data_IF_010326896183
#
_entry.id   IF_010326896183
#
_cell.length_a   1.000
_cell.length_b   1.000
_cell.length_c   1.000
_cell.angle_alpha   90.00
_cell.angle_beta   90.00
_cell.angle_gamma   90.00
#
_symmetry.space_group_name_H-M   'P 1'
#
loop_
_entity.id
_entity.type
_entity.pdbx_description
1 polymer ?
#
# COMPACT_ATOMS: atom_id res chain seq x y z
N UNK A 1 -14.27 11.46 19.62
CA UNK A 1 -13.45 10.47 19.92
C UNK A 1 -12.53 10.23 18.57
N UNK A 2 -11.58 9.42 18.39
CA UNK A 2 -10.09 9.81 17.70
C UNK A 2 -10.03 9.60 16.50
N UNK A 3 -9.99 10.50 15.32
CA UNK A 3 -9.37 10.45 13.91
C UNK A 3 -8.63 9.55 13.64
N UNK A 4 -7.52 9.45 14.99
CA UNK A 4 -6.75 8.35 15.10
C UNK A 4 -5.68 8.01 16.14
N UNK A 5 -5.84 6.60 15.75
CA UNK A 5 -5.76 5.63 17.26
C UNK A 5 -4.23 4.92 16.49
N UNK A 6 -3.70 3.88 17.79
CA UNK A 6 -2.56 3.04 17.29
C UNK A 6 -3.12 1.75 17.98
N UNK A 7 -2.34 0.54 17.64
CA UNK A 7 -2.70 -0.57 18.06
C UNK A 7 -0.82 -1.30 18.03
N UNK A 8 -0.84 -1.95 18.69
CA UNK A 8 0.99 -2.98 18.38
C UNK A 8 0.21 -4.29 17.33
N UNK A 9 0.54 -4.57 16.82
CA UNK A 9 0.64 -5.02 15.56
C UNK A 9 0.16 -6.34 15.88
N UNK A 10 0.60 -7.18 16.98
CA UNK A 10 -0.02 -8.52 17.77
C UNK A 10 -1.16 -7.93 18.38
N UNK A 11 -1.69 -6.84 18.66
CA UNK A 11 -2.79 -6.50 19.04
C UNK A 11 -3.91 -6.34 17.70
N UNK A 12 -3.80 -5.64 17.18
CA UNK A 12 -4.61 -6.19 15.66
C UNK A 12 -5.24 -7.73 15.47
N UNK A 13 -4.59 -8.62 15.45
CA UNK A 13 -5.00 -10.45 15.38
C UNK A 13 -5.61 -10.51 16.35
N UNK A 14 -5.58 -9.70 17.57
CA UNK A 14 -6.49 -10.41 19.00
C UNK A 14 -7.76 -9.48 18.57
N UNK A 15 -7.82 -8.36 18.22
CA UNK A 15 -9.15 -7.70 18.05
C UNK A 15 -9.73 -8.57 17.16
N UNK A 16 -9.20 -8.33 15.68
CA UNK A 16 -9.97 -8.59 14.31
C UNK A 16 -10.58 -10.15 14.75
N UNK A 17 -9.94 -11.23 15.23
CA UNK A 17 -10.73 -12.38 15.81
C UNK A 17 -11.81 -11.85 16.39
N UNK A 18 -11.59 -11.45 17.66
CA UNK A 18 -12.94 -10.85 18.54
C UNK A 18 -13.86 -11.01 17.40
N UNK A 19 -13.76 -9.26 16.99
CA UNK A 19 -14.53 -8.95 16.13
C UNK A 19 -15.23 -10.06 14.86
N UNK A 20 -14.26 -11.15 14.86
CA UNK A 20 -14.54 -12.09 13.51
C UNK A 20 -14.69 -11.63 12.25
N UNK A 21 -13.86 -10.71 12.09
CA UNK A 21 -13.20 -10.36 10.94
C UNK A 21 -12.45 -10.66 10.48
N UNK A 22 -12.00 -11.07 8.84
CA UNK A 22 -10.39 -11.24 8.18
C UNK A 22 -9.60 -11.09 8.44
N UNK A 23 -8.56 -12.04 8.15
CA UNK A 23 -7.05 -12.05 8.40
C UNK A 23 -6.56 -11.09 7.07
N UNK A 24 -6.87 -9.73 6.83
CA UNK A 24 -6.47 -10.04 5.54
C UNK A 24 -5.84 -7.74 5.95
N UNK A 25 -4.52 -8.16 6.08
CA UNK A 25 -3.50 -6.82 6.41
C UNK A 25 -2.20 -6.36 5.60
N UNK A 26 -2.00 -7.13 4.41
CA UNK A 26 -0.81 -6.59 3.42
C UNK A 26 -1.11 -5.22 2.84
N UNK A 27 0.20 -4.57 3.55
CA UNK A 27 1.24 -5.28 3.72
C UNK A 27 2.47 -5.64 4.81
N UNK A 28 1.57 -5.35 6.35
CA UNK A 28 1.80 -5.42 7.40
C UNK A 28 1.95 -6.80 7.63
N UNK A 29 3.10 -7.00 8.25
CA UNK A 29 3.25 -8.20 9.25
C UNK A 29 2.98 -8.58 10.25
N UNK A 30 1.67 -9.23 10.71
CA UNK A 30 1.23 -9.13 12.07
C UNK A 30 1.41 -10.61 12.26
N UNK A 31 2.16 -10.71 13.75
CA UNK A 31 2.50 -11.69 14.27
C UNK A 31 1.73 -12.39 15.48
N UNK A 32 1.36 -13.45 15.01
CA UNK A 32 0.98 -14.29 16.52
C UNK A 32 1.16 -14.36 17.46
N UNK A 33 1.19 -13.87 18.57
CA UNK A 33 1.80 -14.15 19.74
C UNK A 33 1.12 -15.15 20.58
N UNK A 34 2.28 -15.89 21.73
CA UNK A 34 1.57 -16.75 22.30
C UNK A 34 1.54 -18.15 21.89
N UNK A 35 2.71 -18.89 22.45
CA UNK A 35 2.89 -19.97 21.45
C UNK A 35 1.94 -21.29 22.28
N UNK A 36 1.55 -21.12 23.95
CA UNK A 36 0.66 -21.96 24.66
C UNK A 36 -0.44 -21.48 24.67
N UNK A 37 -1.39 -22.17 24.71
CA UNK A 37 -2.94 -21.68 25.20
C UNK A 37 -2.46 -20.55 26.70
N UNK A 38 -1.96 -21.03 27.76
CA UNK A 38 -1.60 -20.01 28.77
C UNK A 38 -1.07 -18.77 28.38
N UNK A 39 0.18 -19.04 27.37
CA UNK A 39 1.11 -18.00 27.13
C UNK A 39 -0.25 -16.27 25.97
N UNK A 40 -1.15 -17.52 25.16
CA UNK A 40 -2.31 -16.73 24.54
C UNK A 40 -2.58 -15.58 25.69
N UNK A 41 -3.22 -16.60 26.74
CA UNK A 41 -4.41 -16.33 27.64
C UNK A 41 -3.85 -14.97 28.29
N UNK A 42 -2.67 -15.16 28.69
CA UNK A 42 -1.88 -13.93 29.59
C UNK A 42 -1.64 -12.98 28.49
N UNK A 43 -1.50 -12.95 27.26
CA UNK A 43 -1.16 -12.20 26.11
C UNK A 43 -2.50 -11.17 25.61
N UNK A 44 -3.86 -11.95 25.33
CA UNK A 44 -4.54 -11.14 25.16
C UNK A 44 -5.32 -10.71 26.14
N UNK A 45 -5.57 -10.89 27.21
CA UNK A 45 -5.45 -9.98 28.82
C UNK A 45 -4.33 -9.03 28.65
N UNK A 46 -3.78 -8.77 28.65
CA UNK A 46 -2.90 -7.94 28.35
C UNK A 46 -3.00 -6.82 27.34
N UNK A 47 -3.67 -7.44 25.66
CA UNK A 47 -4.29 -6.60 25.02
C UNK A 47 -5.46 -6.00 25.27
N UNK A 48 -6.58 -6.24 26.14
CA UNK A 48 -7.69 -5.64 26.56
C UNK A 48 -7.07 -4.67 28.05
N UNK A 49 -6.46 -5.16 28.74
CA UNK A 49 -6.05 -3.89 29.76
C UNK A 49 -5.69 -3.05 29.40
N UNK A 50 -4.99 -2.89 28.21
CA UNK A 50 -3.91 -1.50 27.28
C UNK A 50 -5.05 -1.19 26.63
N UNK A 51 -5.98 -1.80 25.96
CA UNK A 51 -7.01 -0.95 25.51
C UNK A 51 -7.92 -0.44 25.87
N UNK A 52 -7.89 -0.86 27.39
CA UNK A 52 -8.58 -0.03 28.28
C UNK A 52 -8.32 1.44 29.07
N UNK A 53 -6.69 1.39 28.97
CA UNK A 53 -6.24 2.16 29.67
C UNK A 53 -6.21 3.45 28.49
N UNK A 54 -5.87 2.27 26.87
CA UNK A 54 -6.02 3.80 25.61
C UNK A 54 -7.48 4.24 25.39
N UNK A 55 -8.67 3.52 26.16
CA UNK A 55 -9.98 4.31 26.14
C UNK A 55 -10.42 3.77 24.67
N UNK A 56 -9.73 2.95 24.45
CA UNK A 56 -10.63 2.47 23.04
C UNK A 56 -11.34 1.11 23.27
N UNK A 57 -12.06 0.78 24.47
CA UNK A 57 -12.78 -0.06 25.24
C UNK A 57 -13.29 0.41 26.46
N UNK A 58 -14.53 -0.09 26.78
CA UNK A 58 -15.46 0.05 27.52
C UNK A 58 -14.82 -1.03 28.57
N UNK A 59 -14.54 -2.44 28.19
CA UNK A 59 -14.49 -3.35 29.19
C UNK A 59 -15.38 -4.34 28.67
N UNK A 60 -16.12 -4.19 27.95
CA UNK A 60 -17.12 -5.38 27.65
C UNK A 60 -17.18 -5.05 25.62
N UNK A 61 -16.98 -3.62 25.03
CA UNK A 61 -16.89 -3.70 24.29
C UNK A 61 -16.09 -2.75 23.62
N UNK A 62 -15.28 -2.80 22.23
CA UNK A 62 -14.13 -2.12 21.58
C UNK A 62 -15.02 -0.82 20.88
N UNK A 63 -14.22 0.12 21.11
CA UNK A 63 -14.86 1.30 20.51
C UNK A 63 -15.46 1.45 19.03
N UNK A 64 -16.35 2.15 18.83
CA UNK A 64 -17.30 2.10 17.81
C UNK A 64 -16.55 2.48 16.05
N UNK A 65 -15.54 3.32 16.74
CA UNK A 65 -14.92 4.00 15.34
C UNK A 65 -13.25 3.09 15.28
N UNK A 66 -12.78 2.42 16.18
CA UNK A 66 -11.67 1.43 16.07
C UNK A 66 -12.64 -0.31 15.38
N UNK A 67 -14.14 -0.76 15.94
CA UNK A 67 -14.55 -1.48 15.36
C UNK A 67 -15.06 -1.28 14.02
N UNK A 68 -15.70 0.07 13.46
CA UNK A 68 -15.79 0.06 12.19
C UNK A 68 -14.52 0.41 11.47
N UNK A 69 -13.57 1.20 12.33
CA UNK A 69 -12.18 1.14 10.95
C UNK A 69 -11.49 -0.25 10.75
N UNK A 70 -11.53 -1.18 11.71
CA UNK A 70 -10.76 -3.18 11.46
C UNK A 70 -11.37 -3.41 10.67
N UNK A 71 -13.39 -3.11 10.66
CA UNK A 71 -14.12 -4.05 9.60
C UNK A 71 -13.91 -3.55 8.27
N UNK A 72 -13.80 -2.15 7.72
CA UNK A 72 -13.61 -1.37 6.59
C UNK A 72 -12.04 -1.97 6.98
N UNK A 73 -11.25 -1.85 7.23
CA UNK A 73 -9.63 -2.55 6.41
C UNK A 73 -9.34 -3.71 6.57
N UNK A 74 -10.08 -4.77 7.26
CA UNK A 74 -10.09 -5.89 6.75
C UNK A 74 -10.82 -6.62 5.57
N UNK A 75 -11.55 -5.81 5.60
CA UNK A 75 -12.55 -6.06 4.09
C UNK A 75 -12.84 -5.35 3.32
N UNK A 76 -12.08 -4.55 2.24
CA UNK A 76 -12.40 -3.56 1.80
C UNK A 76 -12.95 -3.51 0.43
N UNK A 77 -13.61 -2.50 -0.43
CA UNK A 77 -13.96 -2.00 -1.14
C UNK A 77 -12.94 -1.58 -2.23
N UNK A 78 -12.08 -0.86 -1.92
CA UNK A 78 -10.72 0.04 -2.42
C UNK A 78 -9.56 -0.72 -1.73
N UNK A 79 -8.57 -1.05 -2.07
CA UNK A 79 -6.97 -1.05 -1.22
C UNK A 79 -6.21 -0.33 -2.09
N UNK A 80 -5.25 0.25 -1.34
CA UNK A 80 -4.54 0.82 -1.67
C UNK A 80 -2.87 0.38 -1.39
N UNK A 81 -1.91 -0.66 -1.34
CA UNK A 81 -1.06 -0.41 -0.74
C UNK A 81 0.40 0.15 -1.23
N UNK A 82 1.12 0.74 -0.42
CA UNK A 82 2.10 1.46 -0.69
C UNK A 82 3.13 1.14 0.36
N UNK A 83 4.19 0.16 -0.70
CA UNK A 83 5.87 -0.34 -0.22
C UNK A 83 6.79 0.89 -0.68
N UNK A 84 7.23 2.19 -0.36
CA UNK A 84 8.40 2.63 -0.33
C UNK A 84 9.91 2.11 0.49
N UNK A 85 10.64 2.55 -0.31
CA UNK A 85 12.14 2.15 0.74
C UNK A 85 13.10 3.22 0.30
N UNK A 86 13.85 3.89 1.60
CA UNK A 86 14.75 4.83 1.68
C UNK A 86 15.71 4.28 2.00
N UNK A 87 17.05 4.95 0.91
CA UNK A 87 18.26 5.03 1.42
C UNK A 87 18.77 3.68 1.93
N UNK A 88 18.32 2.35 0.89
CA UNK A 88 18.11 0.84 1.30
C UNK A 88 19.38 0.24 2.12
N UNK A 89 18.95 0.13 3.27
CA UNK A 89 18.75 -1.53 4.16
C UNK A 89 19.02 -1.03 5.71
N UNK A 90 17.60 -1.38 6.30
CA UNK A 90 16.13 -1.68 6.37
C UNK A 90 15.76 -0.41 6.12
N UNK A 91 15.46 0.95 5.52
CA UNK A 91 14.14 1.44 6.20
C UNK A 91 13.21 1.17 4.88
N UNK A 92 11.92 0.00 5.03
CA UNK A 92 10.97 0.18 4.36
C UNK A 92 9.77 0.83 4.93
N UNK A 93 8.71 1.66 4.28
CA UNK A 93 7.82 2.02 4.49
C UNK A 93 6.55 1.43 3.77
N UNK A 94 5.77 1.06 5.09
CA UNK A 94 4.82 0.64 4.98
C UNK A 94 3.41 1.24 4.91
N UNK A 95 2.68 1.39 3.92
CA UNK A 95 1.38 2.44 4.01
C UNK A 95 0.16 1.33 3.41
N UNK A 96 -0.91 1.17 3.87
CA UNK A 96 -2.57 1.20 3.77
C UNK A 96 -3.53 1.69 3.80
N UNK A 97 -3.55 2.09 2.75
CA UNK A 97 -5.35 2.63 2.46
C UNK A 97 -6.25 1.82 1.93
N UNK A 98 -7.79 1.84 2.88
CA UNK A 98 -8.05 1.85 2.51
C UNK A 98 -10.23 2.31 1.90
N UNK A 99 -10.76 1.99 1.31
CA UNK A 99 -12.21 2.53 1.42
C UNK A 99 -13.63 1.48 1.64
N UNK A 100 -14.26 1.88 2.01
CA UNK A 100 -15.50 1.09 2.68
C UNK A 100 -16.65 2.14 1.45
N UNK A 101 -17.77 2.13 1.88
CA UNK A 101 -18.81 2.79 1.37
C UNK A 101 -18.86 4.32 1.56
N UNK A 102 -18.98 4.30 3.15
CA UNK A 102 -18.16 5.65 3.73
C UNK A 102 -17.28 5.57 4.44
N UNK A 103 -16.88 5.10 4.86
CA UNK A 103 -15.55 5.37 5.77
C UNK A 103 -14.09 4.52 5.20
N UNK A 104 -13.24 5.62 5.04
CA UNK A 104 -11.68 5.50 4.51
C UNK A 104 -11.16 4.88 5.76
N UNK A 105 -9.94 4.22 5.60
CA UNK A 105 -9.00 3.74 6.73
C UNK A 105 -7.75 4.12 5.60
N UNK A 106 -6.44 4.90 6.47
CA UNK A 106 -4.66 5.06 6.66
C UNK A 106 -4.44 4.29 7.56
N UNK A 107 -3.70 4.12 6.88
CA UNK A 107 -2.33 3.27 8.22
C UNK A 107 -1.39 2.95 7.41
N UNK A 108 -0.53 2.75 8.64
CA UNK A 108 1.14 2.71 8.54
C UNK A 108 2.09 2.20 9.43
N UNK A 109 3.14 1.80 9.29
CA UNK A 109 3.21 0.82 10.04
C UNK A 109 4.65 1.92 11.04
N UNK A 110 4.80 1.60 11.95
CA UNK A 110 5.50 2.77 13.07
C UNK A 110 6.41 1.39 13.80
N UNK A 111 7.74 1.49 13.91
CA UNK A 111 8.02 0.29 14.64
C UNK A 111 7.01 -0.87 14.93
N UNK A 112 6.66 -1.26 16.30
CA UNK A 112 5.94 -2.70 15.46
C UNK A 112 4.16 -2.47 16.13
N UNK A 113 3.85 -1.06 16.74
CA UNK A 113 2.86 -0.56 15.99
C UNK A 113 2.28 -0.37 14.76
N UNK A 114 0.80 -0.32 14.20
CA UNK A 114 -0.01 0.26 13.52
C UNK A 114 -0.60 0.99 13.65
N UNK A 115 -0.46 2.31 12.92
CA UNK A 115 -1.21 3.71 13.24
C UNK A 115 -2.38 3.75 12.64
N UNK A 116 -3.29 4.06 12.50
CA UNK A 116 -4.59 4.37 12.02
C UNK A 116 -5.25 5.73 11.73
N UNK A 117 -5.67 6.19 10.93
CA UNK A 117 -6.55 7.52 10.75
C UNK A 117 -7.77 7.07 9.70
N UNK A 118 -8.41 7.60 10.38
CA UNK A 118 -9.90 8.05 10.14
C UNK A 118 -10.22 8.78 8.90
N UNK A 119 -10.41 8.42 7.94
CA UNK A 119 -10.85 9.38 6.44
C UNK A 119 -11.91 9.68 5.63
N UNK A 120 -13.02 10.35 5.07
CA UNK A 120 -13.90 9.96 4.32
C UNK A 120 -13.46 9.11 3.37
N UNK A 121 -14.39 8.05 3.09
CA UNK A 121 -13.95 7.25 2.14
C UNK A 121 -13.58 7.69 0.67
N UNK A 122 -14.16 8.87 0.11
CA UNK A 122 -13.95 9.84 -0.89
C UNK A 122 -12.33 10.36 -1.01
N UNK A 123 -11.62 10.47 0.04
CA UNK A 123 -10.35 11.56 0.63
C UNK A 123 -9.26 10.26 0.86
N UNK A 124 -9.51 9.15 0.65
CA UNK A 124 -8.46 8.09 0.67
C UNK A 124 -7.20 7.99 -0.40
N UNK A 125 -7.68 8.44 -1.38
CA UNK A 125 -6.95 8.45 -2.52
C UNK A 125 -5.94 9.88 -2.18
N UNK A 126 -6.46 10.94 -2.34
CA UNK A 126 -5.97 12.52 -1.67
C UNK A 126 -4.70 12.31 -0.58
N UNK A 127 -5.44 11.46 0.48
CA UNK A 127 -4.83 10.93 1.73
C UNK A 127 -3.64 9.96 1.31
N UNK A 128 -3.49 8.67 0.57
CA UNK A 128 -2.02 8.09 0.37
C UNK A 128 -1.77 8.91 -0.34
N UNK A 129 -1.75 10.16 -1.45
CA UNK A 129 -0.98 10.46 -2.13
C UNK A 129 -0.08 11.38 -1.89
N UNK A 130 -1.19 12.06 -0.58
CA UNK A 130 -0.42 13.28 0.12
C UNK A 130 0.94 12.58 1.40
N UNK A 131 1.14 11.48 1.29
CA UNK A 131 1.89 10.63 1.77
C UNK A 131 3.45 11.05 1.35
N UNK A 132 3.86 11.34 0.31
CA UNK A 132 4.79 11.59 -0.45
C UNK A 132 5.48 12.78 -0.58
N UNK A 133 6.95 12.92 -0.40
CA UNK A 133 7.41 14.27 0.13
C UNK A 133 7.42 14.93 -1.46
N UNK A 134 7.49 16.59 -1.14
CA UNK A 134 6.64 17.28 -2.16
C UNK A 134 8.17 17.36 -3.07
N UNK A 135 8.42 17.02 -4.35
CA UNK A 135 9.19 16.59 -5.02
C UNK A 135 8.95 17.15 -6.27
N UNK A 136 9.61 18.12 -6.87
CA UNK A 136 9.30 18.59 -8.49
C UNK A 136 9.59 16.90 -9.62
N UNK A 137 8.78 17.45 -10.52
CA UNK A 137 9.08 16.47 -11.98
C UNK A 137 10.39 16.60 -12.26
N UNK A 138 11.39 15.07 -12.78
CA UNK A 138 12.34 15.68 -13.02
C UNK A 138 12.26 15.96 -14.43
N UNK A 139 13.53 17.18 -14.82
CA UNK A 139 13.76 17.66 -16.13
C UNK A 139 14.51 16.85 -17.01
N UNK A 140 13.24 16.00 -17.31
CA UNK A 140 13.65 15.23 -18.58
C UNK A 140 12.30 14.73 -19.54
N UNK A 141 12.12 14.78 -20.67
CA UNK A 141 11.18 13.75 -21.63
C UNK A 141 10.87 13.08 -21.32
N UNK A 142 9.39 12.83 -20.87
CA UNK A 142 8.59 11.35 -20.71
C UNK A 142 8.88 10.55 -22.36
N UNK A 143 9.08 9.24 -21.63
CA UNK A 143 9.53 8.07 -22.63
C UNK A 143 8.94 6.51 -22.36
N UNK A 144 8.73 5.96 -23.56
CA UNK A 144 8.04 4.71 -23.52
C UNK A 144 8.72 3.54 -23.85
N UNK A 145 8.98 2.35 -23.20
CA UNK A 145 9.77 1.35 -23.89
C UNK A 145 8.54 -0.18 -23.82
N UNK A 146 9.42 -0.70 -24.68
CA UNK A 146 8.21 -2.10 -24.78
C UNK A 146 9.47 -3.04 -24.40
N UNK A 147 9.01 -3.59 -23.51
CA UNK A 147 9.70 -5.06 -22.72
C UNK A 147 8.83 -6.48 -23.27
N UNK A 148 9.85 -7.55 -23.05
CA UNK A 148 9.28 -8.96 -23.33
C UNK A 148 8.69 -9.07 -22.08
N UNK A 149 7.40 -9.40 -21.86
CA UNK A 149 7.06 -10.17 -20.77
C UNK A 149 7.70 -11.09 -20.54
N UNK A 150 8.68 -10.79 -19.30
CA UNK A 150 9.14 -12.20 -18.62
C UNK A 150 8.01 -12.58 -17.65
N UNK A 151 7.65 -14.25 -17.22
CA UNK A 151 6.67 -15.12 -16.80
C UNK A 151 6.11 -14.05 -15.90
N UNK A 152 4.84 -13.77 -16.47
CA UNK A 152 3.73 -13.07 -15.25
C UNK A 152 4.15 -12.55 -14.07
N UNK A 153 4.69 -11.54 -13.73
CA UNK A 153 4.75 -10.51 -12.35
C UNK A 153 3.04 -11.13 -11.43
N UNK A 154 2.11 -12.09 -12.15
CA UNK A 154 0.60 -11.96 -11.76
C UNK A 154 0.55 -13.57 -11.25
N UNK A 155 1.43 -14.47 -11.35
CA UNK A 155 1.28 -16.28 -10.54
C UNK A 155 2.05 -16.11 -9.64
N UNK A 156 2.12 -15.62 -8.54
CA UNK A 156 2.57 -16.15 -7.35
C UNK A 156 2.65 -17.66 -6.43
N UNK A 157 3.65 -17.89 -7.30
CA UNK A 157 3.72 -19.42 -6.34
C UNK A 157 4.16 -18.56 -4.96
N UNK A 158 3.63 -19.57 -4.08
CA UNK A 158 3.41 -18.62 -2.34
C UNK A 158 5.16 -19.27 -2.61
N UNK A 159 6.56 -18.07 -2.22
CA UNK A 159 7.93 -18.26 -1.95
C UNK A 159 9.19 -17.93 -2.27
N UNK A 160 8.47 -17.07 -3.72
CA UNK A 160 9.36 -16.50 -4.41
C UNK A 160 9.29 -15.26 -4.56
N UNK A 161 9.71 -13.61 -4.13
CA UNK A 161 9.74 -12.62 -3.54
C UNK A 161 9.13 -11.72 -4.54
N UNK A 162 8.37 -11.62 -5.23
CA UNK A 162 8.60 -10.47 -6.22
C UNK A 162 9.58 -9.53 -5.92
N UNK A 163 10.16 -9.27 -7.67
CA UNK A 163 11.79 -8.05 -7.26
C UNK A 163 11.45 -6.71 -6.44
N UNK A 164 12.18 -6.57 -5.86
CA UNK A 164 12.02 -4.95 -4.79
C UNK A 164 11.68 -4.16 -6.18
N UNK A 165 11.36 -2.75 -5.79
CA UNK A 165 10.99 -1.27 -6.40
C UNK A 165 12.63 -1.42 -6.70
N UNK A 166 13.40 -1.14 -5.89
CA UNK A 166 15.23 -1.24 -6.38
C UNK A 166 15.57 -2.15 -6.74
N UNK A 167 15.05 -3.25 -6.99
CA UNK A 167 15.57 -4.34 -8.19
C UNK A 167 15.12 -3.81 -9.37
N UNK A 168 14.09 -3.74 -9.29
CA UNK A 168 13.33 -3.15 -10.73
C UNK A 168 14.00 -2.10 -11.08
N UNK A 169 14.17 -1.12 -10.13
CA UNK A 169 15.10 0.65 -10.41
C UNK A 169 16.89 -0.21 -11.34
N UNK A 170 17.01 -0.85 -10.26
CA UNK A 170 18.00 -1.50 -11.03
C UNK A 170 18.39 -1.78 -12.50
N UNK A 171 17.24 -2.81 -12.76
CA UNK A 171 17.23 -3.17 -13.30
C UNK A 171 16.39 -2.60 -14.90
N UNK A 172 16.14 -1.36 -14.69
CA UNK A 172 15.75 -0.19 -15.62
C UNK A 172 17.27 0.88 -15.50
N UNK A 173 17.99 0.62 -15.00
CA UNK A 173 19.20 1.07 -14.74
C UNK A 173 20.25 0.49 -15.81
N UNK A 174 20.19 -0.54 -15.78
CA UNK A 174 20.99 -1.92 -16.84
C UNK A 174 20.47 -1.16 -18.21
N UNK A 175 19.79 -0.92 -18.57
CA UNK A 175 18.84 -0.88 -20.19
C UNK A 175 19.58 -0.13 -20.46
N UNK A 176 19.99 -0.38 -21.58
CA UNK A 176 20.75 0.85 -22.67
C UNK A 176 19.96 1.30 -23.72
N UNK A 177 18.57 1.52 -23.39
CA UNK A 177 17.88 3.02 -24.25
C UNK A 177 18.46 4.31 -24.01
N UNK A 178 18.32 5.02 -24.74
CA UNK A 178 18.88 6.20 -24.92
C UNK A 178 17.70 7.34 -23.67
N UNK A 179 16.63 7.02 -24.04
CA UNK A 179 15.41 7.78 -23.48
C UNK A 179 15.40 7.35 -22.15
N UNK A 180 15.50 5.93 -21.70
CA UNK A 180 15.38 5.74 -20.07
C UNK A 180 16.89 5.91 -19.40
N UNK A 181 17.96 5.92 -20.28
CA UNK A 181 19.00 6.64 -19.71
C UNK A 181 19.27 8.07 -18.55
N UNK A 182 18.50 8.84 -19.16
CA UNK A 182 17.79 10.14 -18.71
C UNK A 182 17.48 9.99 -17.45
N UNK A 183 16.82 8.92 -17.88
CA UNK A 183 15.82 8.72 -16.02
C UNK A 183 17.28 8.08 -14.69
N UNK A 184 18.07 7.55 -15.30
CA UNK A 184 18.56 6.49 -14.53
C UNK A 184 20.06 7.20 -14.25
N UNK A 185 20.28 8.32 -14.98
CA UNK A 185 21.81 9.24 -14.46
C UNK A 185 21.94 9.70 -13.41
N UNK A 186 20.76 9.74 -12.64
CA UNK A 186 20.48 10.34 -11.10
C UNK A 186 20.09 9.32 -10.15
N UNK A 187 21.32 9.06 -9.02
CA UNK A 187 20.80 7.97 -7.97
C UNK A 187 19.35 8.26 -7.18
N UNK A 188 18.90 7.43 -7.21
CA UNK A 188 17.78 7.61 -6.47
C UNK A 188 17.38 6.92 -4.95
N UNK A 189 16.91 8.05 -4.33
CA UNK A 189 16.93 8.16 -2.77
C UNK A 189 16.01 7.69 -2.29
N UNK A 190 14.55 7.43 -2.66
CA UNK A 190 13.44 7.03 -2.12
C UNK A 190 13.05 6.33 -3.78
N UNK A 191 12.50 5.16 -3.42
CA UNK A 191 11.68 4.04 -4.63
C UNK A 191 10.36 3.82 -4.34
N UNK A 192 9.31 3.62 -4.42
CA UNK A 192 8.92 2.97 -4.35
C UNK A 192 7.26 2.01 -5.18
N UNK A 193 6.51 1.68 -4.27
CA UNK A 193 4.99 1.44 -5.68
C UNK A 193 3.80 1.22 -5.00
N UNK A 194 2.99 2.02 -5.56
CA UNK A 194 1.60 1.90 -5.36
C UNK A 194 0.41 0.84 -6.05
N UNK A 195 -0.09 -0.15 -5.33
CA UNK A 195 -0.42 -1.06 -5.66
C UNK A 195 -1.91 -0.96 -5.60
N UNK A 196 -2.85 -0.82 -6.69
CA UNK A 196 -4.30 -0.76 -6.64
C UNK A 196 -5.12 -2.27 -6.30
N UNK A 197 -6.07 -2.35 -5.27
CA UNK A 197 -7.14 -3.38 -5.75
C UNK A 197 -8.45 -3.17 -5.49
N UNK A 198 -9.38 -3.42 -6.47
CA UNK A 198 -10.71 -3.30 -6.67
C UNK A 198 -11.38 -4.26 -6.16
N UNK A 199 -12.53 -4.21 -4.92
CA UNK A 199 -13.78 -5.48 -4.99
C UNK A 199 -14.59 -5.62 -6.16
N UNK A 200 -14.73 -6.64 -6.72
CA UNK A 200 -15.40 -7.17 -8.14
C UNK A 200 -16.24 -8.44 -7.46
N UNK A 201 -17.51 -8.50 -7.77
CA UNK A 201 -18.58 -9.31 -7.16
C UNK A 201 -17.92 -10.06 -6.40
N UNK A 202 -17.42 -9.28 -4.87
CA UNK A 202 -17.03 -10.11 -3.70
C UNK A 202 -15.27 -10.20 -3.59
N UNK A 203 -15.34 -10.16 -4.63
CA UNK A 203 -13.37 -10.75 -4.52
C UNK A 203 -12.57 -9.18 -5.03
N UNK A 204 -11.68 -8.95 -4.15
CA UNK A 204 -10.94 -7.72 -3.84
C UNK A 204 -9.52 -8.50 -5.38
N UNK A 205 -9.29 -8.16 -6.38
CA UNK A 205 -8.38 -7.99 -7.55
C UNK A 205 -7.68 -6.89 -7.70
N UNK A 206 -6.70 -7.10 -8.01
CA UNK A 206 -5.09 -6.55 -8.50
C UNK A 206 -5.60 -6.08 -9.63
N UNK A 207 -5.96 -4.44 -9.51
CA UNK A 207 -5.89 -4.03 -10.78
C UNK A 207 -4.73 -3.32 -11.56
N UNK A 208 -3.62 -3.23 -10.96
CA UNK A 208 -2.42 -2.38 -11.11
C UNK A 208 -1.61 -1.72 -10.42
N UNK A 209 -0.22 -1.54 -10.36
CA UNK A 209 0.95 -1.09 -9.92
C UNK A 209 1.72 0.30 -10.52
N UNK A 210 1.80 1.50 -9.89
CA UNK A 210 2.68 2.34 -10.42
C UNK A 210 3.47 2.57 -9.72
N UNK A 211 4.98 2.57 -10.00
CA UNK A 211 6.08 2.86 -9.48
C UNK A 211 6.53 4.68 -9.30
N UNK A 212 7.27 5.24 -8.29
CA UNK A 212 7.71 6.48 -8.09
C UNK A 212 9.23 5.88 -7.72
N UNK A 213 9.67 7.46 -7.91
CA UNK A 213 11.62 7.11 -8.04
C UNK A 213 11.77 8.10 -7.81
N UNK A 214 12.66 8.94 -6.32
CA UNK A 214 12.72 9.61 -6.65
C UNK A 214 13.99 10.04 -6.41
N UNK A 215 14.58 11.16 -7.16
CA UNK A 215 16.14 11.50 -7.26
C UNK A 215 16.20 13.07 -6.61
N UNK A 216 17.70 12.91 -6.73
CA UNK A 216 18.40 14.74 -6.12
C UNK A 216 17.47 15.59 -6.76
N UNK A 217 17.45 15.72 -8.22
CA UNK A 217 16.41 16.17 -8.89
C UNK A 217 15.16 16.20 -9.07
N UNK A 218 14.61 15.55 -9.10
CA UNK A 218 13.36 15.29 -8.81
C UNK A 218 12.62 13.63 -8.68
N UNK A 219 10.77 13.99 -9.42
CA UNK A 219 10.44 12.71 -9.10
C UNK A 219 10.28 12.29 -11.01
N UNK A 220 9.95 10.70 -10.50
CA UNK A 220 9.48 10.39 -11.88
C UNK A 220 8.99 9.21 -11.44
N UNK A 221 7.95 8.47 -12.39
CA UNK A 221 7.17 6.87 -11.72
C UNK A 221 7.06 6.24 -13.26
N UNK A 222 6.75 5.01 -13.22
CA UNK A 222 6.78 4.11 -14.07
C UNK A 222 5.26 3.45 -14.25
N UNK A 223 4.53 3.64 -15.26
CA UNK A 223 3.51 3.06 -15.32
C UNK A 223 3.45 1.82 -16.22
N UNK A 224 3.03 0.75 -15.99
CA UNK A 224 3.73 -0.33 -16.25
C UNK A 224 1.74 -0.83 -17.67
N UNK A 225 1.99 -1.11 -18.65
CA UNK A 225 0.69 -1.20 -19.69
C UNK A 225 0.95 -2.35 -20.13
N UNK A 226 0.06 -3.36 -20.18
CA UNK A 226 0.31 -4.51 -21.32
C UNK A 226 0.27 -4.43 -22.44
N UNK A 227 1.02 -4.48 -23.29
CA UNK A 227 0.85 -4.58 -25.05
C UNK A 227 0.57 -5.78 -25.86
N UNK A 228 0.29 -6.03 -26.88
CA UNK A 228 -0.03 -6.83 -27.65
C UNK A 228 1.13 -7.87 -27.89
N UNK A 229 1.13 -9.07 -28.04
CA UNK A 229 1.69 -10.31 -28.29
C UNK A 229 2.75 -9.96 -27.44
N UNK A 230 2.40 -10.34 -25.82
CA UNK A 230 3.15 -10.93 -24.86
C UNK A 230 4.35 -9.99 -24.59
N UNK A 231 3.70 -8.87 -24.68
CA UNK A 231 4.76 -7.35 -24.62
C UNK A 231 4.51 -6.64 -23.55
N UNK A 232 5.10 -5.80 -22.48
CA UNK A 232 4.68 -5.18 -21.37
C UNK A 232 5.37 -3.75 -22.10
N UNK A 233 4.35 -2.39 -22.35
CA UNK A 233 5.30 -0.98 -22.28
C UNK A 233 5.22 -0.64 -20.60
N UNK A 234 6.58 0.07 -20.38
CA UNK A 234 6.72 0.81 -19.59
C UNK A 234 6.48 1.94 -19.73
N UNK A 235 6.25 3.02 -19.39
CA UNK A 235 5.92 4.50 -19.71
C UNK A 235 6.76 5.39 -18.46
N UNK A 236 7.62 5.87 -18.45
CA UNK A 236 8.49 7.05 -17.15
C UNK A 236 8.17 8.20 -17.87
N UNK A 237 7.29 9.00 -17.04
CA UNK A 237 6.66 10.07 -16.71
C UNK A 237 7.62 10.89 -15.54
N UNK A 238 7.97 12.18 -15.87
CA UNK A 238 7.99 12.85 -14.79
C UNK A 238 7.35 13.47 -14.62
N UNK A 239 7.25 13.58 -12.94
CA UNK A 239 5.98 13.49 -11.85
C UNK A 239 6.25 14.36 -11.05
N UNK A 240 5.40 15.20 -10.63
CA UNK A 240 4.96 15.70 -8.98
C UNK A 240 4.56 14.96 -7.84
N UNK A 241 3.97 13.98 -8.44
CA UNK A 241 2.97 13.09 -7.76
C UNK A 241 1.80 12.78 -8.15
N UNK A 242 1.32 14.12 -9.07
CA UNK A 242 -0.06 13.98 -9.48
C UNK A 242 -0.33 13.32 -10.50
N UNK A 243 0.33 12.54 -10.79
CA UNK A 243 0.06 11.31 -11.83
C UNK A 243 -0.04 9.62 -11.20
N UNK A 244 0.09 9.90 -10.13
CA UNK A 244 -0.22 8.67 -9.33
C UNK A 244 -1.87 8.98 -9.08
N UNK A 245 -2.16 10.14 -8.19
CA UNK A 245 -3.47 10.65 -7.88
C UNK A 245 -4.14 10.73 -9.12
N UNK A 246 -3.48 10.92 -10.16
CA UNK A 246 -4.41 10.46 -11.52
C UNK A 246 -5.33 9.55 -11.63
N UNK A 247 -3.64 8.38 -11.80
CA UNK A 247 -3.98 7.10 -12.46
C UNK A 247 -4.94 6.24 -11.31
N UNK A 248 -4.60 6.79 -10.06
CA UNK A 248 -5.77 5.99 -8.93
C UNK A 248 -7.09 6.64 -8.98
N UNK A 249 -7.53 7.80 -9.24
CA UNK A 249 -9.06 7.82 -9.64
C UNK A 249 -9.13 7.79 -11.19
N UNK A 250 -8.89 7.65 -11.93
CA UNK A 250 -9.08 6.90 -13.36
C UNK A 250 -9.47 5.59 -13.22
N UNK A 251 -8.49 4.76 -12.57
CA UNK A 251 -9.20 3.25 -12.59
C UNK A 251 -10.52 3.19 -11.70
N UNK A 252 -10.38 3.68 -10.43
CA UNK A 252 -11.72 3.46 -9.52
C UNK A 252 -12.65 3.84 -10.82
N UNK A 253 -12.38 5.19 -11.29
CA UNK A 253 -13.87 5.75 -11.89
C UNK A 253 -14.05 4.55 -12.87
N UNK A 254 -13.32 3.94 -13.71
CA UNK A 254 -13.44 3.09 -14.89
C UNK A 254 -14.29 1.92 -14.16
N UNK A 255 -13.36 0.92 -13.03
CA UNK A 255 -13.87 -0.24 -12.70
C UNK A 255 -15.37 -0.11 -11.53
N UNK A 256 -16.10 1.64 -11.16
CA UNK A 256 -17.91 1.98 -11.04
C UNK A 256 -17.98 2.12 -12.10
N UNK A 257 -18.09 2.25 -13.34
CA UNK A 257 -18.77 2.21 -14.66
C UNK A 257 -19.02 0.83 -15.35
N UNK A 258 -18.05 0.31 -15.04
CA UNK A 258 -17.95 -1.08 -15.74
C UNK A 258 -18.83 -2.45 -14.71
N UNK A 259 -19.27 -1.75 -13.14
CA UNK A 259 -20.43 -2.86 -12.31
C UNK A 259 -21.55 -2.18 -12.31
N UNK A 260 -21.81 -1.02 -13.18
CA UNK A 260 -22.67 -0.18 -13.11
C UNK A 260 -23.85 0.15 -14.37
#
# INVERSE_FOLDING_TARGET
>A
MPDEFSLEAAAVEVIAEWLGVPRSWQPFDIPHRGVTVEERRAYVGRVWQRLREDGLTDGTRVDGDVEAALRVWTAPDLLVVVRAEQDFDPPQVLYRAVAGRELGVFSEQVAESIRFALVPAERVIDHVTGMLPPHRALPVEPCSVLVESGRRVTDTEEGAGMPTVAEQARRYERRDKEGVRAFSQWPVVLCGGFELYLRDRGNLGHVGTMQFFDTDRGRYVVGVQQAGDGKTRLNFIPSDGSHVARWLHEEVSFARRATG
#
